data_IF_195934170689
#
_entry.id   IF_195934170689
#
_cell.length_a   1.000
_cell.length_b   1.000
_cell.length_c   1.000
_cell.angle_alpha   90.00
_cell.angle_beta   90.00
_cell.angle_gamma   90.00
#
_symmetry.space_group_name_H-M   'P 1'
#
loop_
_entity.id
_entity.type
_entity.pdbx_description
1 polymer ?
#
# COMPACT_ATOMS: atom_id res chain seq x y z
N UNK A 1 13.30 -1.68 18.17
CA UNK A 1 12.53 -1.94 16.95
C UNK A 1 12.20 -0.92 16.15
N UNK A 2 11.26 -0.31 16.87
CA UNK A 2 10.79 1.67 16.62
C UNK A 2 11.71 2.13 16.31
N UNK A 3 12.90 2.31 17.31
CA UNK A 3 13.86 2.96 16.50
C UNK A 3 14.54 2.77 15.67
N UNK A 4 14.73 1.74 14.93
CA UNK A 4 15.18 1.86 13.30
C UNK A 4 13.91 2.08 12.28
N UNK A 5 12.66 1.84 12.66
CA UNK A 5 11.73 2.39 11.70
C UNK A 5 11.82 3.98 11.59
N UNK A 6 12.32 4.78 12.96
CA UNK A 6 12.50 6.03 12.84
C UNK A 6 13.76 6.10 12.24
N UNK A 7 14.43 5.86 12.56
CA UNK A 7 15.90 5.98 12.05
C UNK A 7 16.22 5.65 10.08
N UNK A 8 15.19 4.52 9.64
CA UNK A 8 15.04 4.54 8.61
C UNK A 8 14.80 6.11 8.12
N UNK A 9 13.45 6.39 8.72
CA UNK A 9 12.60 7.88 8.52
C UNK A 9 13.43 9.27 8.07
N UNK A 10 14.42 8.95 9.78
CA UNK A 10 15.24 10.56 9.71
C UNK A 10 16.61 10.58 9.26
N UNK A 11 17.19 9.10 9.39
CA UNK A 11 18.68 9.38 8.70
C UNK A 11 18.85 7.93 7.63
N UNK A 12 17.62 7.88 6.91
CA UNK A 12 18.06 6.87 5.97
C UNK A 12 19.52 6.43 5.08
N UNK A 13 20.51 7.21 4.56
CA UNK A 13 20.85 6.79 4.54
C UNK A 13 22.39 6.31 5.20
N UNK A 14 22.03 6.71 6.59
CA UNK A 14 23.26 6.07 7.69
C UNK A 14 22.45 4.73 7.73
N UNK A 15 21.21 4.67 8.25
CA UNK A 15 20.58 3.57 8.81
C UNK A 15 20.84 2.34 8.07
N UNK A 16 20.71 2.32 6.14
CA UNK A 16 20.80 1.38 5.27
C UNK A 16 22.39 1.09 5.22
N UNK A 17 23.23 2.46 4.96
CA UNK A 17 24.87 1.76 5.10
C UNK A 17 24.93 0.79 6.25
N UNK A 18 24.88 0.90 7.53
CA UNK A 18 24.32 0.18 8.83
C UNK A 18 23.84 -1.35 8.76
N UNK A 19 22.69 -1.47 7.64
CA UNK A 19 22.20 -2.68 7.94
C UNK A 19 23.28 -3.74 7.31
N UNK A 20 23.88 -3.48 6.43
CA UNK A 20 24.75 -4.44 6.16
C UNK A 20 25.37 -5.30 6.77
N UNK A 21 26.35 -4.51 7.99
CA UNK A 21 26.51 -5.15 9.45
C UNK A 21 26.21 -5.16 10.29
N UNK A 22 24.86 -5.06 10.16
CA UNK A 22 23.81 -5.70 11.82
C UNK A 22 23.09 -6.91 11.07
N UNK A 23 23.20 -7.29 11.26
CA UNK A 23 22.48 -9.42 10.83
C UNK A 23 20.81 -9.16 11.62
N UNK A 24 21.07 -8.76 12.70
CA UNK A 24 19.77 -8.37 13.97
C UNK A 24 18.36 -7.43 12.68
N UNK A 25 19.19 -6.07 12.42
CA UNK A 25 17.94 -5.67 11.31
C UNK A 25 17.44 -6.35 10.38
N UNK A 26 18.43 -6.87 9.44
CA UNK A 26 17.82 -7.86 8.40
C UNK A 26 16.48 -8.94 8.92
N UNK A 27 16.65 -9.55 10.30
CA UNK A 27 15.96 -10.48 10.77
C UNK A 27 14.73 -9.33 10.94
N UNK A 28 14.77 -8.31 11.54
CA UNK A 28 13.77 -7.40 11.87
C UNK A 28 12.72 -6.80 10.50
N UNK A 29 13.63 -6.79 9.15
CA UNK A 29 12.69 -6.26 8.17
C UNK A 29 11.00 -7.08 7.89
N UNK A 30 10.97 -8.08 8.57
CA UNK A 30 10.01 -8.71 8.56
C UNK A 30 8.45 -8.51 9.52
N UNK A 31 8.96 -8.10 10.59
CA UNK A 31 8.19 -7.32 11.11
C UNK A 31 7.85 -6.28 10.94
N UNK A 32 9.06 -5.06 10.24
CA UNK A 32 7.84 -3.94 9.90
C UNK A 32 7.22 -4.23 8.48
N UNK A 33 7.43 -5.56 7.52
CA UNK A 33 6.14 -5.84 6.96
C UNK A 33 4.96 -6.51 7.80
N UNK A 34 5.25 -7.20 8.48
CA UNK A 34 4.00 -7.56 9.29
C UNK A 34 3.47 -6.22 10.38
N UNK A 35 3.92 -5.01 10.43
CA UNK A 35 3.33 -4.04 11.29
C UNK A 35 2.41 -3.54 9.80
N UNK A 36 2.83 -3.04 8.84
CA UNK A 36 2.56 -2.52 7.61
C UNK A 36 1.53 -3.30 7.05
N UNK A 37 1.47 -5.02 7.20
CA UNK A 37 0.31 -5.34 6.39
C UNK A 37 -0.95 -5.83 7.78
N UNK A 38 -0.62 -5.86 8.55
CA UNK A 38 -1.85 -5.56 9.79
C UNK A 38 -2.28 -4.02 9.47
N UNK A 39 -1.52 -3.12 9.22
CA UNK A 39 -2.33 -1.49 9.46
C UNK A 39 -3.02 -1.47 7.98
N UNK A 40 -2.41 -2.01 6.99
CA UNK A 40 -3.18 -2.41 5.64
C UNK A 40 -4.62 -3.25 5.73
N UNK A 41 -4.43 -4.17 6.39
CA UNK A 41 -5.75 -4.97 6.58
C UNK A 41 -6.93 -3.89 7.85
N UNK A 42 -6.32 -3.47 8.31
CA UNK A 42 -7.69 -2.52 9.01
C UNK A 42 -8.16 -1.66 8.10
N UNK A 43 -7.27 -0.91 7.99
CA UNK A 43 -7.60 0.13 6.31
C UNK A 43 -8.79 -0.90 5.79
N UNK A 44 -8.08 -1.50 4.67
CA UNK A 44 -9.24 -2.59 3.76
C UNK A 44 -10.53 -2.96 4.59
N UNK A 45 -10.38 -2.71 5.78
CA UNK A 45 -11.67 -3.43 6.81
C UNK A 45 -12.69 -2.05 6.36
N UNK A 46 -11.86 -0.78 7.13
CA UNK A 46 -12.72 0.72 6.82
C UNK A 46 -13.13 0.58 5.47
N UNK A 47 -12.34 0.54 4.48
CA UNK A 47 -12.82 0.55 3.09
C UNK A 47 -13.82 -0.48 2.64
N UNK A 48 -13.62 -1.06 3.12
CA UNK A 48 -15.39 -2.26 3.03
C UNK A 48 -16.66 -1.80 3.32
N UNK A 49 -16.63 -1.41 5.02
CA UNK A 49 -17.49 -0.69 4.95
C UNK A 49 -18.76 -0.03 4.38
N UNK A 50 -18.36 0.80 3.70
CA UNK A 50 -19.30 1.71 2.86
C UNK A 50 -20.07 0.37 1.72
N UNK A 51 -19.22 -0.79 1.29
CA UNK A 51 -19.73 -1.68 0.56
C UNK A 51 -20.66 -2.32 1.04
N UNK A 52 -20.38 -2.88 2.71
CA UNK A 52 -21.21 -3.60 3.35
C UNK A 52 -23.01 -2.67 3.25
N UNK A 53 -22.68 -1.67 4.06
CA UNK A 53 -23.70 -0.60 4.11
C UNK A 53 -24.51 -0.29 2.62
N UNK A 54 -23.88 -0.47 1.43
CA UNK A 54 -24.34 -0.59 0.43
C UNK A 54 -25.28 -1.84 0.01
N UNK A 55 -24.87 -2.74 0.67
CA UNK A 55 -25.97 -3.89 0.39
C UNK A 55 -26.20 -4.74 1.48
N UNK A 56 -27.01 -4.33 2.24
CA UNK A 56 -27.23 -4.79 3.70
C UNK A 56 -28.00 -5.98 3.55
N UNK A 57 -28.73 -6.05 2.27
CA UNK A 57 -29.39 -8.02 2.64
C UNK A 57 -28.60 -8.85 1.71
N UNK A 58 -27.25 -8.36 0.97
CA UNK A 58 -26.46 -9.04 0.76
C UNK A 58 -25.33 -9.75 1.14
N UNK A 59 -25.92 -11.03 1.80
CA UNK A 59 -24.50 -11.58 2.90
C UNK A 59 -23.25 -11.83 1.97
N UNK A 60 -23.36 -11.98 1.10
CA UNK A 60 -22.83 -11.95 0.28
C UNK A 60 -21.70 -11.13 -0.43
N UNK A 61 -22.23 -10.40 -0.78
CA UNK A 61 -21.49 -8.73 -1.45
C UNK A 61 -20.84 -8.04 -0.01
N UNK A 62 -21.99 -7.65 0.57
CA UNK A 62 -21.91 -6.89 1.86
C UNK A 62 -21.05 -7.69 2.98
N UNK A 63 -21.18 -8.59 3.79
CA UNK A 63 -20.57 -9.44 4.60
C UNK A 63 -19.33 -10.16 4.63
N UNK A 64 -19.34 -10.41 3.50
CA UNK A 64 -17.98 -11.17 2.94
C UNK A 64 -17.10 -10.07 2.55
N UNK A 65 -17.18 -9.36 2.14
CA UNK A 65 -16.49 -7.68 1.93
C UNK A 65 -15.71 -7.38 3.08
N UNK A 66 -16.22 -7.72 4.33
CA UNK A 66 -16.14 -7.04 5.43
C UNK A 66 -14.34 -8.29 5.87
N UNK A 67 -14.61 -9.70 5.41
CA UNK A 67 -13.62 -10.58 5.95
C UNK A 67 -12.60 -10.40 4.88
N UNK A 68 -13.27 -10.28 3.55
CA UNK A 68 -11.93 -10.91 2.46
C UNK A 68 -11.13 -9.67 2.01
N UNK A 69 -11.51 -8.98 2.68
CA UNK A 69 -11.02 -7.31 2.14
C UNK A 69 -10.03 -6.98 3.02
N UNK A 70 -9.77 -7.35 4.63
CA UNK A 70 -8.47 -7.28 5.68
C UNK A 70 -7.90 -8.70 4.77
N UNK A 71 -8.25 -9.88 4.69
CA UNK A 71 -7.19 -10.96 4.18
C UNK A 71 -6.51 -10.59 3.21
N UNK A 72 -6.83 -10.10 2.29
CA UNK A 72 -6.57 -9.79 0.76
C UNK A 72 -5.72 -8.66 1.01
N UNK A 73 -5.46 -7.84 1.66
CA UNK A 73 -4.77 -6.47 1.99
C UNK A 73 -3.43 -7.42 2.56
N UNK A 74 -3.60 -8.17 3.82
CA UNK A 74 -2.71 -8.72 4.30
C UNK A 74 -1.83 -9.26 3.34
N UNK A 75 -2.70 -10.46 2.64
CA UNK A 75 -1.70 -11.49 2.02
C UNK A 75 -0.77 -10.36 0.96
N UNK A 76 -1.95 -9.30 0.11
CA UNK A 76 -1.10 -8.30 -0.68
C UNK A 76 -0.38 -7.91 -0.75
N UNK A 77 0.02 -7.55 0.45
CA UNK A 77 1.27 -6.42 1.36
C UNK A 77 2.70 -7.29 1.35
N UNK A 78 2.35 -9.08 1.48
CA UNK A 78 3.24 -9.69 1.55
C UNK A 78 4.26 -9.96 0.28
N UNK A 79 2.87 -10.16 -0.51
CA UNK A 79 3.01 -10.57 -1.98
C UNK A 79 4.31 -9.22 -2.71
N UNK A 80 3.23 -7.93 -2.32
CA UNK A 80 3.83 -6.67 -2.94
C UNK A 80 5.88 -6.12 -2.57
N UNK A 81 5.74 -6.90 -0.72
CA UNK A 81 7.19 -6.61 -0.45
C UNK A 81 7.97 -7.63 -1.46
N UNK A 82 7.70 -8.79 -1.49
CA UNK A 82 8.64 -9.76 -2.14
C UNK A 82 8.50 -9.65 -3.62
N UNK A 83 7.86 -9.02 -4.03
CA UNK A 83 7.93 -8.35 -5.44
C UNK A 83 9.04 -7.24 -5.56
N UNK A 84 8.65 -6.05 -4.49
CA UNK A 84 9.59 -5.02 -4.61
C UNK A 84 11.32 -5.64 -4.21
N UNK A 85 11.65 -6.27 -3.18
CA UNK A 85 12.54 -7.23 -3.23
C UNK A 85 13.38 -7.95 -4.12
N UNK A 86 12.27 -8.37 -4.96
CA UNK A 86 12.69 -8.90 -6.16
C UNK A 86 13.67 -7.58 -7.22
N UNK A 87 12.70 -7.01 -7.41
CA UNK A 87 13.17 -6.31 -8.34
C UNK A 87 14.29 -4.89 -8.13
N UNK A 88 14.48 -4.88 -6.58
CA UNK A 88 15.25 -4.39 -6.16
C UNK A 88 16.66 -5.15 -6.65
N UNK A 89 16.27 -6.62 -6.17
CA UNK A 89 17.75 -7.35 -6.70
C UNK A 89 17.90 -7.26 -7.67
N UNK A 90 16.99 -7.38 -9.08
CA UNK A 90 17.38 -6.97 -10.60
C UNK A 90 18.26 -5.81 -10.90
N UNK A 91 17.62 -4.52 -10.09
CA UNK A 91 18.24 -3.37 -10.18
C UNK A 91 19.36 -3.66 -10.00
N UNK A 92 19.82 -4.00 -8.42
CA UNK A 92 21.16 -3.58 -7.75
C UNK A 92 21.77 -4.35 -7.67
N UNK A 93 21.51 -5.93 -7.76
CA UNK A 93 22.75 -7.14 -7.60
C UNK A 93 22.43 -7.86 -6.26
N UNK A 94 22.79 -9.09 -6.40
CA UNK A 94 22.79 -10.19 -5.51
C UNK A 94 23.61 -10.00 -4.00
N UNK A 95 24.32 -8.67 -4.07
CA UNK A 95 25.20 -8.50 -2.87
C UNK A 95 24.71 -7.37 -1.81
N UNK A 96 23.74 -7.19 -2.58
CA UNK A 96 22.56 -6.15 -1.50
C UNK A 96 21.56 -6.84 -0.62
N UNK A 97 21.22 -6.35 0.05
CA UNK A 97 20.20 -7.25 1.39
C UNK A 97 18.48 -6.40 0.61
N UNK A 98 17.77 -7.15 -0.90
CA UNK A 98 16.83 -6.24 -1.16
C UNK A 98 15.69 -6.46 -0.35
N UNK A 99 15.52 -7.38 0.02
CA UNK A 99 14.34 -7.65 1.02
C UNK A 99 13.61 -6.67 2.45
N UNK A 100 15.53 -6.30 3.05
CA UNK A 100 15.59 -5.38 3.80
C UNK A 100 15.18 -4.26 3.78
N UNK A 101 15.85 -3.72 2.66
CA UNK A 101 16.02 -2.34 1.32
C UNK A 101 14.06 -2.05 1.29
N UNK A 102 13.65 -3.06 0.82
CA UNK A 102 11.85 -3.30 0.88
C UNK A 102 11.16 -2.97 1.88
N UNK A 103 11.36 -3.53 2.68
CA UNK A 103 11.11 -3.53 4.11
C UNK A 103 10.74 -2.38 4.82
N UNK A 104 11.88 -1.79 4.87
CA UNK A 104 12.52 -0.74 5.73
C UNK A 104 11.82 0.77 4.85
N UNK A 105 11.99 0.73 3.21
CA UNK A 105 10.97 1.16 2.44
C UNK A 105 9.67 1.59 2.68
N UNK A 106 9.23 0.44 3.45
CA UNK A 106 7.84 0.87 3.50
C UNK A 106 7.67 1.18 5.22
N UNK A 107 8.26 1.84 5.65
CA UNK A 107 8.34 2.60 6.98
C UNK A 107 7.57 3.17 7.20
N UNK A 108 7.72 4.68 5.90
CA UNK A 108 6.62 5.33 5.88
C UNK A 108 5.10 5.32 5.53
N UNK A 109 4.64 3.67 5.16
CA UNK A 109 3.46 3.06 4.88
C UNK A 109 2.75 3.21 6.47
N UNK A 110 3.41 2.87 7.68
CA UNK A 110 3.03 2.84 8.76
C UNK A 110 2.46 4.30 9.52
N UNK A 111 3.07 5.15 9.02
CA UNK A 111 3.11 6.31 9.84
C UNK A 111 1.34 6.93 8.57
N UNK A 112 1.52 6.60 7.22
CA UNK A 112 0.31 7.10 6.62
C UNK A 112 -1.04 6.32 6.94
N UNK A 113 -0.34 4.98 7.16
CA UNK A 113 -1.85 4.22 7.31
C UNK A 113 -2.66 4.15 8.85
N UNK A 114 -1.61 4.47 9.75
CA UNK A 114 -2.38 4.99 10.99
C UNK A 114 -2.70 6.46 10.76
N UNK A 115 -2.21 7.20 9.98
CA UNK A 115 -3.14 8.17 9.58
C UNK A 115 -4.68 8.21 9.29
N UNK A 116 -4.77 7.42 8.05
CA UNK A 116 -5.54 6.91 7.06
C UNK A 116 -6.62 6.27 8.25
N UNK A 117 -6.22 5.74 9.19
CA UNK A 117 -7.14 4.89 10.02
C UNK A 117 -7.87 5.64 10.53
N UNK A 118 -7.31 6.54 10.96
CA UNK A 118 -7.75 8.25 12.00
C UNK A 118 -8.59 8.77 11.16
N UNK A 119 -8.79 8.83 9.95
CA UNK A 119 -9.61 9.56 8.99
C UNK A 119 -10.35 8.67 8.61
N UNK A 120 -10.64 7.81 9.00
CA UNK A 120 -11.66 6.55 8.52
C UNK A 120 -12.93 6.48 9.51
N UNK A 121 -12.21 6.72 10.82
CA UNK A 121 -12.72 6.90 12.29
C UNK A 121 -13.29 8.21 12.16
N UNK A 122 -13.03 9.33 12.00
CA UNK A 122 -13.13 10.72 12.24
C UNK A 122 -14.15 11.23 10.80
N UNK A 123 -14.27 10.11 9.79
CA UNK A 123 -14.85 10.58 8.75
C UNK A 123 -15.57 9.50 7.86
N UNK A 124 -16.73 8.73 9.12
CA UNK A 124 -16.96 7.57 7.95
C UNK A 124 -17.76 8.10 7.01
N UNK A 125 -18.00 6.94 5.81
CA UNK A 125 -18.24 7.31 4.63
C UNK A 125 -19.65 6.59 4.71
N UNK A 126 -20.38 7.73 4.60
CA UNK A 126 -22.19 7.06 4.41
C UNK A 126 -22.17 7.22 3.09
N UNK A 127 -23.01 6.11 2.22
CA UNK A 127 -23.13 6.03 0.78
C UNK A 127 -25.09 5.74 1.03
N UNK A 128 -25.52 5.47 -0.19
CA UNK A 128 -26.27 5.38 -0.72
C UNK A 128 -26.80 3.49 -0.50
N UNK A 129 -28.17 3.07 -0.39
CA UNK A 129 -28.13 1.52 -0.53
C UNK A 129 -28.68 1.62 -1.92
N UNK A 130 -28.03 -0.10 -2.36
CA UNK A 130 -27.91 -0.46 -3.75
C UNK A 130 -29.30 -0.61 -4.17
N UNK A 131 -30.20 -0.37 -4.12
CA UNK A 131 -31.53 -1.32 -4.83
C UNK A 131 -31.54 -1.64 -5.82
N UNK A 132 -30.26 -1.58 -6.71
CA UNK A 132 -30.80 -1.99 -8.43
C UNK A 132 -30.50 -3.72 -8.36
N UNK A 133 -31.47 -4.23 -9.15
CA UNK A 133 -31.51 -5.75 -9.35
C UNK A 133 -30.15 -5.90 -10.09
N UNK A 134 -29.70 -7.00 -9.43
CA UNK A 134 -28.27 -7.92 -9.54
C UNK A 134 -28.58 -8.71 -11.00
N UNK A 135 -29.75 -9.00 -11.11
CA UNK A 135 -30.03 -9.36 -12.54
C UNK A 135 -30.32 -8.57 -13.95
N UNK A 136 -30.24 -7.37 -13.69
CA UNK A 136 -29.86 -6.28 -14.55
C UNK A 136 -28.52 -5.50 -14.63
N UNK A 137 -27.61 -5.94 -15.68
CA UNK A 137 -26.25 -5.74 -15.48
C UNK A 137 -26.14 -4.06 -16.17
N UNK A 138 -26.76 -3.43 -16.10
CA UNK A 138 -26.56 -1.99 -16.65
C UNK A 138 -27.06 -1.07 -15.45
N UNK A 139 -28.15 -1.68 -15.11
CA UNK A 139 -28.34 -0.73 -13.79
C UNK A 139 -27.78 -1.56 -12.67
N UNK A 140 -27.27 -2.39 -12.25
CA UNK A 140 -26.04 -2.87 -11.16
C UNK A 140 -24.52 -2.09 -11.75
N UNK A 141 -24.66 -1.86 -12.81
CA UNK A 141 -22.67 -1.30 -12.95
C UNK A 141 -23.43 0.07 -12.67
N UNK A 142 -24.25 0.51 -12.99
CA UNK A 142 -24.66 2.27 -13.18
C UNK A 142 -24.75 2.37 -11.00
N UNK A 143 -25.19 1.61 -10.61
CA UNK A 143 -25.13 1.68 -9.36
C UNK A 143 -23.95 1.46 -8.47
N UNK A 144 -23.25 0.40 -8.81
CA UNK A 144 -21.79 0.09 -8.78
C UNK A 144 -21.10 1.33 -8.91
N UNK A 145 -21.50 2.15 -10.26
CA UNK A 145 -20.18 3.33 -10.60
C UNK A 145 -20.65 4.67 -9.63
N UNK A 146 -21.59 4.61 -9.13
CA UNK A 146 -22.37 5.87 -8.30
C UNK A 146 -21.45 5.38 -6.87
N UNK A 147 -21.58 4.22 -6.18
CA UNK A 147 -20.92 4.08 -5.21
C UNK A 147 -19.37 4.28 -5.07
N UNK A 148 -18.75 3.83 -6.50
CA UNK A 148 -17.48 4.38 -6.54
C UNK A 148 -17.21 5.82 -6.36
N UNK A 149 -18.12 6.62 -6.99
CA UNK A 149 -18.21 7.83 -6.80
C UNK A 149 -18.46 8.81 -5.67
N UNK A 150 -19.11 7.98 -4.60
CA UNK A 150 -19.50 8.81 -3.24
C UNK A 150 -18.75 8.08 -2.87
N UNK A 151 -17.92 7.14 -2.89
CA UNK A 151 -16.69 6.87 -2.13
C UNK A 151 -15.63 7.78 -2.62
N UNK A 152 -15.16 7.75 -3.28
CA UNK A 152 -14.11 8.73 -3.97
C UNK A 152 -14.40 9.96 -3.63
N UNK A 153 -15.24 10.65 -4.03
CA UNK A 153 -15.54 12.26 -3.28
C UNK A 153 -15.40 12.52 -2.39
N UNK A 154 -15.77 11.42 -1.11
CA UNK A 154 -16.00 11.55 0.38
C UNK A 154 -14.31 12.11 0.90
N UNK A 155 -14.43 12.20 2.31
CA UNK A 155 -13.15 13.17 2.80
C UNK A 155 -12.38 11.86 2.93
N UNK A 156 -12.66 10.80 3.34
CA UNK A 156 -11.70 9.64 3.20
C UNK A 156 -11.48 9.05 1.92
N UNK A 157 -12.10 9.01 0.91
CA UNK A 157 -11.80 8.62 -0.56
C UNK A 157 -10.58 9.54 -1.42
N UNK A 158 -10.85 11.01 -0.90
CA UNK A 158 -10.07 12.01 -1.87
C UNK A 158 -8.37 12.02 -0.59
N UNK A 159 -8.39 12.15 0.44
CA UNK A 159 -7.59 11.97 1.62
C UNK A 159 -6.50 10.59 1.65
N UNK A 160 -6.94 9.79 1.45
CA UNK A 160 -6.66 8.05 1.42
C UNK A 160 -5.63 7.91 0.05
N UNK A 161 -6.36 8.69 -1.33
CA UNK A 161 -5.66 8.65 -2.70
C UNK A 161 -4.86 9.38 -2.65
N UNK A 162 -4.76 10.81 -1.80
CA UNK A 162 -3.57 12.10 -1.94
C UNK A 162 -2.10 10.93 -1.41
N UNK A 163 -2.94 10.93 0.09
CA UNK A 163 -1.86 10.16 1.19
C UNK A 163 -1.02 8.50 0.24
N UNK A 164 -1.69 7.96 -0.35
CA UNK A 164 -1.51 6.58 -1.23
C UNK A 164 -0.43 6.92 -2.12
N UNK A 165 -0.72 8.04 -2.93
CA UNK A 165 0.55 8.76 -3.87
C UNK A 165 1.37 9.30 -3.12
N UNK A 166 1.76 10.14 -2.01
CA UNK A 166 2.39 10.40 -0.87
C UNK A 166 3.33 9.28 -0.50
N UNK A 167 2.69 8.38 -0.22
CA UNK A 167 3.68 7.28 0.29
C UNK A 167 4.11 6.42 -0.37
N UNK A 168 3.98 6.12 -2.13
CA UNK A 168 3.91 5.63 -2.98
C UNK A 168 5.52 5.94 -3.11
N UNK A 169 5.85 7.85 -3.12
CA UNK A 169 6.69 8.31 -3.43
C UNK A 169 7.93 8.31 -2.57
N UNK A 170 7.13 8.49 -1.13
CA UNK A 170 8.24 8.38 -0.07
C UNK A 170 8.58 6.86 0.14
N UNK A 171 8.22 5.47 -0.46
CA UNK A 171 8.74 4.79 -0.66
C UNK A 171 9.88 4.26 -1.56
N UNK A 172 9.67 4.82 -2.72
CA UNK A 172 10.71 5.05 -4.25
C UNK A 172 11.69 6.00 -3.68
N UNK A 173 11.77 7.20 -2.72
CA UNK A 173 12.83 7.55 -2.34
C UNK A 173 13.98 7.00 -1.65
N UNK A 174 13.12 6.25 -0.64
CA UNK A 174 13.84 5.04 0.33
C UNK A 174 14.25 4.41 -0.04
N UNK A 175 13.54 3.62 -0.99
CA UNK A 175 14.25 2.64 -2.01
C UNK A 175 16.03 3.14 -2.71
N UNK A 176 15.78 4.18 -3.26
CA UNK A 176 16.88 5.03 -3.94
C UNK A 176 17.76 5.11 -2.88
N UNK A 177 17.47 5.60 -2.15
CA UNK A 177 18.43 5.90 -0.56
C UNK A 177 19.11 5.01 -0.11
N UNK A 178 18.36 3.73 0.34
CA UNK A 178 18.67 2.35 0.67
C UNK A 178 19.88 1.76 -0.36
N UNK A 179 19.50 1.69 -1.98
CA UNK A 179 20.07 1.14 -2.74
C UNK A 179 21.89 1.93 -2.70
N UNK A 180 21.45 3.40 -2.63
CA UNK A 180 22.63 4.35 -2.87
C UNK A 180 23.82 3.95 -1.97
N UNK A 181 22.83 3.90 -1.16
CA UNK A 181 23.84 3.88 0.46
C UNK A 181 24.93 2.39 0.51
N UNK A 182 24.37 1.38 0.15
CA UNK A 182 25.13 0.55 -0.39
C UNK A 182 25.76 -0.46 -1.77
N UNK A 183 25.32 0.69 -2.50
CA UNK A 183 26.05 0.24 -3.97
C UNK A 183 25.90 1.43 -4.91
N UNK A 184 26.49 1.29 -6.33
CA UNK A 184 26.91 2.39 -7.27
C UNK A 184 25.36 2.93 -7.30
N UNK A 185 25.59 4.25 -8.08
CA UNK A 185 24.83 5.19 -8.18
C UNK A 185 23.68 4.84 -9.64
N UNK A 186 24.65 4.08 -10.26
CA UNK A 186 23.71 3.54 -11.83
C UNK A 186 22.98 2.04 -11.42
N UNK A 187 22.98 1.68 -10.18
CA UNK A 187 22.37 0.49 -9.60
C UNK A 187 21.23 0.98 -8.90
N UNK A 188 21.98 2.26 -7.88
CA UNK A 188 20.53 2.78 -7.10
C UNK A 188 19.70 3.40 -8.29
N UNK A 189 19.75 3.90 -9.46
CA UNK A 189 19.16 4.48 -10.01
C UNK A 189 18.20 3.53 -10.86
N UNK A 190 19.01 1.95 -11.51
CA UNK A 190 18.12 1.02 -11.81
C UNK A 190 17.11 0.13 -11.25
N UNK A 191 17.85 -0.26 -9.42
CA UNK A 191 17.03 -0.37 -8.76
C UNK A 191 15.49 0.53 -8.45
N UNK A 192 15.66 1.63 -8.56
CA UNK A 192 14.82 2.76 -8.40
C UNK A 192 14.09 2.87 -9.27
N UNK A 193 14.00 2.48 -10.48
CA UNK A 193 13.42 2.89 -11.25
C UNK A 193 12.13 1.73 -11.70
N UNK A 194 12.71 0.30 -11.62
CA UNK A 194 12.45 -0.86 -11.30
C UNK A 194 11.06 -1.03 -10.65
N UNK A 195 11.50 -0.22 -9.14
CA UNK A 195 10.39 -0.41 -8.51
C UNK A 195 9.37 0.56 -8.23
N UNK A 196 9.77 1.96 -9.35
CA UNK A 196 8.85 3.34 -9.83
C UNK A 196 7.45 2.60 -10.38
N UNK A 197 8.04 2.25 -11.70
CA UNK A 197 7.16 1.84 -12.63
C UNK A 197 6.29 0.66 -12.26
N UNK A 198 6.71 0.15 -11.20
CA UNK A 198 6.14 -1.35 -10.70
C UNK A 198 4.56 -0.14 -9.94
N UNK A 199 5.11 0.74 -8.47
CA UNK A 199 4.52 1.35 -7.54
C UNK A 199 3.48 2.11 -8.73
N UNK A 200 4.13 3.06 -9.47
CA UNK A 200 3.60 4.06 -9.85
C UNK A 200 2.63 3.56 -11.54
N UNK A 201 3.07 2.14 -11.67
CA UNK A 201 1.89 1.42 -12.96
C UNK A 201 0.96 0.86 -12.67
N UNK A 202 0.97 0.74 -11.43
CA UNK A 202 -0.86 -0.11 -10.57
C UNK A 202 -1.11 1.03 -10.04
N UNK A 203 -0.61 2.32 -10.15
CA UNK A 203 -1.85 3.59 -9.74
C UNK A 203 -2.19 4.25 -11.20
N UNK A 204 -1.51 4.23 -12.02
CA UNK A 204 -1.95 4.61 -13.01
C UNK A 204 -2.94 3.98 -13.88
N UNK A 205 -2.56 2.49 -13.54
CA UNK A 205 -3.40 1.56 -14.69
C UNK A 205 -4.88 2.04 -14.49
N UNK A 206 -5.57 1.76 -13.51
CA UNK A 206 -7.14 2.50 -13.83
C UNK A 206 -7.67 3.74 -14.95
N UNK A 207 -6.41 4.76 -14.76
CA UNK A 207 -6.28 5.71 -15.82
C UNK A 207 -5.59 5.39 -17.45
N UNK A 208 -5.17 4.41 -17.16
CA UNK A 208 -4.28 3.72 -18.78
C UNK A 208 -5.40 3.02 -19.39
N UNK A 209 -6.23 2.50 -18.65
CA UNK A 209 -7.43 1.56 -18.79
C UNK A 209 -8.57 2.22 -19.29
N UNK A 210 -9.13 3.51 -18.54
CA UNK A 210 -10.06 4.40 -19.00
C UNK A 210 -9.93 5.11 -20.29
N UNK A 211 -8.79 5.06 -21.23
CA UNK A 211 -8.51 5.79 -22.38
C UNK A 211 -8.86 4.73 -23.46
N UNK A 212 -9.46 3.66 -23.41
CA UNK A 212 -9.60 2.05 -24.11
C UNK A 212 -10.67 1.94 -24.51
#
# INVERSE_FOLDING_TARGET
>A
MLEGILEAIIQPIKFFRELEDKPQRVSLAFIVVLITAILAAVVAYFSALPTADAFPDSAFIGQISMITAPIVALIATFIIWLAYGLLIRMGAGMDVKPWAIAAYSSAPQIIILTIVIVIAALFPVTVSPITADPSNAEAFRAANLQLQEEIRSSVYGRSSQVLSYLSSLWQVILVYLGISAVSSQARAIRGTVLVAIFAFGFLLLPWLLASV
#
